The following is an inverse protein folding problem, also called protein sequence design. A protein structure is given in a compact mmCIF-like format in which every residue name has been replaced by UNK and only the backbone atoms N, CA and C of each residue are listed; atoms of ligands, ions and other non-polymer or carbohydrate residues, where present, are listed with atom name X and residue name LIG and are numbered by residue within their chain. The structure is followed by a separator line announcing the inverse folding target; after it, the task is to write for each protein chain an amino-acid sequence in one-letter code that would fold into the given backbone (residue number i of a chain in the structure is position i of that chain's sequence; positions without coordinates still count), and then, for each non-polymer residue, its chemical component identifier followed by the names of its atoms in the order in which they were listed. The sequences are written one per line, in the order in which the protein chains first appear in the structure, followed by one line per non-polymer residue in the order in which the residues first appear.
data_IF_359607767532
#
_entry.id   IF_359607767532
#
_cell.length_a   1.000
_cell.length_b   1.000
_cell.length_c   1.000
_cell.angle_alpha   90.00
_cell.angle_beta   90.00
_cell.angle_gamma   90.00
#
_symmetry.space_group_name_H-M   'P 1'
#
loop_
_entity.id
_entity.type
_entity.pdbx_description
1 polymer ?
#
# COMPACT_ATOMS: atom_id res chain seq x y z
N UNK A 1 8.08 8.42 -31.37
CA UNK A 1 6.94 8.53 -31.25
C UNK A 1 6.06 7.24 -30.94
N UNK A 2 5.22 7.15 -29.78
CA UNK A 2 4.22 6.25 -29.44
C UNK A 2 3.09 6.09 -30.47
N UNK A 3 2.99 4.41 -30.98
CA UNK A 3 2.00 4.38 -32.11
C UNK A 3 0.06 4.59 -31.74
N UNK A 4 -0.84 4.96 -32.11
CA UNK A 4 -2.18 4.96 -31.92
C UNK A 4 -2.95 4.25 -31.27
N UNK A 5 -1.92 2.70 -31.73
CA UNK A 5 -2.50 1.97 -31.12
C UNK A 5 -1.59 1.13 -29.52
N UNK A 6 -0.54 1.24 -29.41
CA UNK A 6 0.44 1.73 -28.01
C UNK A 6 -0.60 2.80 -26.90
N UNK A 7 -0.59 4.00 -27.81
CA UNK A 7 -1.68 4.87 -26.76
C UNK A 7 -2.94 4.56 -26.42
N UNK A 8 -3.79 3.43 -27.22
CA UNK A 8 -4.82 2.95 -26.49
C UNK A 8 -4.93 1.71 -25.56
N UNK A 9 -3.95 0.69 -26.02
CA UNK A 9 -3.22 -0.33 -24.66
C UNK A 9 -3.15 0.01 -23.79
N UNK A 10 -2.60 1.83 -23.46
CA UNK A 10 -1.88 1.92 -22.33
C UNK A 10 -2.93 2.23 -21.53
N UNK A 11 -4.17 3.31 -22.20
CA UNK A 11 -4.79 3.44 -21.38
C UNK A 11 -5.58 3.07 -20.71
N UNK A 12 -6.11 1.57 -21.67
CA UNK A 12 -6.59 0.09 -20.84
C UNK A 12 -6.43 -0.09 -20.41
N UNK A 13 -5.07 -0.39 -20.15
CA UNK A 13 -4.28 -0.87 -18.74
C UNK A 13 -4.21 0.12 -17.60
N UNK A 14 -4.04 1.10 -17.90
CA UNK A 14 -4.09 2.28 -16.51
C UNK A 14 -5.60 2.40 -15.99
N UNK A 15 -6.50 1.87 -17.08
CA UNK A 15 -8.55 2.22 -16.42
C UNK A 15 -8.21 0.79 -15.14
N UNK A 16 -7.66 -0.55 -16.00
CA UNK A 16 -7.69 -1.79 -15.20
C UNK A 16 -6.89 -1.21 -13.53
N UNK A 17 -5.71 -0.98 -13.37
CA UNK A 17 -4.76 -0.86 -12.84
C UNK A 17 -5.72 0.32 -11.53
N UNK A 18 -6.48 1.43 -12.10
CA UNK A 18 -7.06 2.18 -11.43
C UNK A 18 -8.45 1.74 -10.58
N UNK A 19 -9.50 0.57 -11.17
CA UNK A 19 -10.08 -0.41 -10.59
C UNK A 19 -9.25 -0.91 -10.05
N UNK A 20 -8.42 -1.78 -10.06
CA UNK A 20 -7.90 -2.97 -9.27
C UNK A 20 -7.41 -2.01 -7.96
N UNK A 21 -6.71 -0.99 -8.08
CA UNK A 21 -6.61 -0.01 -6.51
C UNK A 21 -8.07 0.50 -5.63
N UNK A 22 -8.89 0.73 -6.39
CA UNK A 22 -10.22 1.32 -5.66
C UNK A 22 -10.54 -0.31 -5.55
N UNK A 23 -10.86 -0.67 -5.71
CA UNK A 23 -10.69 -2.31 -4.99
C UNK A 23 -10.13 -2.46 -3.66
N UNK A 24 -8.62 -2.54 -3.79
CA UNK A 24 -7.98 -2.48 -2.83
C UNK A 24 -8.69 -1.37 -1.42
N UNK A 25 -8.91 -0.14 -1.97
CA UNK A 25 -9.23 1.01 -1.05
C UNK A 25 -10.45 0.62 -0.48
N UNK A 26 -11.69 -0.74 -1.06
CA UNK A 26 -12.71 -1.06 -0.51
C UNK A 26 -12.65 -1.90 0.45
N UNK A 27 -11.67 -2.03 0.06
CA UNK A 27 -10.82 -3.18 1.68
C UNK A 27 -11.58 -2.62 3.18
N UNK A 28 -12.10 -3.13 3.99
CA UNK A 28 -11.95 -1.97 5.53
C UNK A 28 -10.69 -1.59 6.27
N UNK A 29 -9.47 -2.42 6.17
CA UNK A 29 -8.47 -1.96 6.92
C UNK A 29 -7.56 -0.98 6.00
N UNK A 30 -7.89 -0.90 4.72
CA UNK A 30 -8.07 0.56 3.62
C UNK A 30 -8.23 1.45 3.50
N UNK A 31 -9.58 1.59 4.53
CA UNK A 31 -10.23 2.75 4.77
C UNK A 31 -9.90 3.85 5.77
N UNK A 32 -8.68 3.31 6.02
CA UNK A 32 -7.83 4.37 6.81
C UNK A 32 -6.40 4.67 6.95
N UNK A 33 -6.22 5.65 6.74
CA UNK A 33 -4.52 5.64 7.05
C UNK A 33 -3.61 4.98 7.82
N UNK A 34 -2.78 4.33 6.83
CA UNK A 34 -1.90 3.25 7.76
C UNK A 34 -1.31 3.88 8.83
N UNK A 35 -1.02 5.43 9.10
CA UNK A 35 -0.24 5.89 9.90
C UNK A 35 -1.46 6.67 11.26
N UNK A 36 -1.68 8.12 10.68
CA UNK A 36 -2.80 8.74 11.52
C UNK A 36 -4.11 8.12 11.45
N UNK A 37 -3.93 7.04 10.77
CA UNK A 37 -5.58 7.01 10.96
C UNK A 37 -6.79 7.43 10.71
N UNK A 38 -7.03 8.41 10.01
CA UNK A 38 -7.82 9.43 9.00
C UNK A 38 -8.63 8.78 8.15
N UNK A 39 -9.72 9.26 7.42
CA UNK A 39 -10.34 8.05 6.35
C UNK A 39 -9.66 8.94 5.35
N UNK A 40 -10.23 7.85 4.49
CA UNK A 40 -10.33 7.82 3.02
C UNK A 40 -8.26 8.16 2.50
N UNK A 41 -7.65 7.25 2.66
CA UNK A 41 -6.44 7.26 2.48
C UNK A 41 -6.56 7.81 0.38
N UNK A 42 -5.97 8.06 -0.18
CA UNK A 42 -6.05 8.33 -1.61
C UNK A 42 -4.31 8.06 -2.44
N UNK A 43 -3.51 7.75 -1.53
CA UNK A 43 -1.93 7.96 -1.20
C UNK A 43 -1.74 6.60 -1.22
N UNK A 44 -0.31 6.26 -1.53
CA UNK A 44 0.36 4.77 -1.63
C UNK A 44 1.60 4.90 -1.28
N UNK A 45 2.55 3.96 -0.32
CA UNK A 45 4.07 3.80 -0.42
C UNK A 45 3.78 2.19 -0.97
N UNK A 46 3.91 1.79 -2.47
CA UNK A 46 3.98 0.94 -3.46
C UNK A 46 5.17 -0.18 -2.46
N UNK A 47 6.30 0.44 -2.59
CA UNK A 47 7.15 -0.45 -1.64
C UNK A 47 6.71 -1.19 -0.48
N UNK A 48 6.12 -0.23 0.62
CA UNK A 48 5.80 -0.51 1.92
C UNK A 48 4.20 -0.99 1.78
N UNK A 49 3.68 -1.37 0.42
CA UNK A 49 1.96 -2.22 0.55
C UNK A 49 1.08 -1.11 1.52
N UNK A 50 1.63 0.26 1.56
CA UNK A 50 0.68 0.90 2.37
C UNK A 50 -0.16 1.70 1.73
N UNK A 51 -1.51 2.29 2.28
CA UNK A 51 -2.48 3.24 2.19
C UNK A 51 -2.45 4.52 3.00
N UNK A 52 -2.15 5.51 2.30
CA UNK A 52 -2.01 6.26 3.19
C UNK A 52 -2.69 8.24 2.90
N UNK A 53 -3.09 8.52 3.61
CA UNK A 53 -3.26 10.36 3.08
C UNK A 53 -2.35 11.24 2.90
N UNK A 54 -2.87 12.47 2.43
CA UNK A 54 -2.46 13.17 1.74
C UNK A 54 -1.12 13.89 2.49
N UNK A 55 -1.15 14.17 3.73
CA UNK A 55 -0.25 14.50 5.03
C UNK A 55 0.79 13.60 5.33
N UNK A 56 0.68 12.38 5.53
CA UNK A 56 1.44 11.33 5.85
C UNK A 56 2.18 10.99 4.32
N UNK A 57 2.54 10.80 3.18
CA UNK A 57 2.38 11.03 2.00
C UNK A 57 3.56 11.98 1.72
N UNK A 58 3.11 12.88 2.40
CA UNK A 58 4.48 14.05 2.44
C UNK A 58 5.50 13.85 3.37
N UNK A 59 5.53 13.13 4.70
CA UNK A 59 6.48 12.47 5.22
C UNK A 59 7.10 11.71 5.29
N UNK A 60 6.45 10.32 4.25
CA UNK A 60 6.47 9.59 3.17
C UNK A 60 7.91 10.08 2.33
N UNK A 61 7.41 11.10 1.73
CA UNK A 61 8.54 11.44 0.56
C UNK A 61 9.29 11.87 1.02
N UNK A 62 9.95 12.66 2.55
CA UNK A 62 10.72 13.32 3.26
C UNK A 62 11.67 12.07 3.17
N UNK A 63 11.60 10.71 3.43
CA UNK A 63 12.05 9.88 3.87
C UNK A 63 13.05 9.21 3.26
N UNK A 64 13.00 9.41 2.04
CA UNK A 64 13.68 9.38 0.47
C UNK A 64 12.78 8.22 0.10
N UNK A 65 13.61 7.78 -1.96
CA UNK A 65 12.87 6.55 -1.94
C UNK A 65 13.59 4.95 -2.06
N UNK A 66 14.70 5.14 -0.67
CA UNK A 66 15.42 4.26 -1.04
C UNK A 66 14.41 3.52 0.37
N UNK A 67 13.57 4.08 1.12
CA UNK A 67 12.53 3.75 2.20
C UNK A 67 11.19 3.72 1.89
N UNK A 68 11.26 4.87 1.15
CA UNK A 68 9.42 5.02 0.71
C UNK A 68 8.86 5.76 -0.62
N UNK A 69 8.31 4.78 -1.57
CA UNK A 69 8.00 5.37 -2.74
C UNK A 69 6.83 5.36 -2.82
N UNK A 70 5.97 6.86 -2.94
CA UNK A 70 4.81 7.60 -2.76
C UNK A 70 4.13 7.77 -4.10
N UNK A 71 2.63 7.00 -4.43
CA UNK A 71 2.42 7.35 -5.56
C UNK A 71 0.56 7.98 -5.07
N UNK A 72 -0.02 8.25 -5.99
CA UNK A 72 -1.59 8.76 -5.58
C UNK A 72 -2.13 7.51 -6.14
N UNK A 73 -2.76 7.53 -5.84
CA UNK A 73 -4.15 6.26 -6.08
C UNK A 73 -4.78 6.61 -7.59
N UNK A 74 -5.08 7.82 -7.18
CA UNK A 74 -6.21 8.52 -8.64
C UNK A 74 -5.16 8.88 -9.55
N UNK A 75 -4.38 9.50 -9.46
CA UNK A 75 -3.36 10.58 -10.42
C UNK A 75 -1.97 10.01 -11.15
N UNK A 76 -1.82 8.99 -10.91
CA UNK A 76 -0.54 8.50 -11.40
C UNK A 76 -0.38 6.80 -11.57
N UNK A 77 0.73 7.41 -12.96
CA UNK A 77 0.75 5.59 -13.62
C UNK A 77 0.96 4.50 -12.96
N UNK A 78 0.98 3.69 -12.65
CA UNK A 78 0.92 2.56 -11.93
C UNK A 78 1.60 1.26 -12.90
N UNK A 79 2.81 0.76 -12.56
CA UNK A 79 2.82 -0.69 -12.94
C UNK A 79 1.93 -1.81 -12.62
N UNK A 80 1.87 -2.76 -13.21
CA UNK A 80 1.01 -4.10 -13.20
C UNK A 80 2.05 -4.71 -12.07
N UNK A 81 3.25 -4.63 -11.41
CA UNK A 81 4.10 -5.12 -10.20
C UNK A 81 3.92 -4.30 -9.03
N UNK A 82 3.84 -3.07 -9.41
CA UNK A 82 3.16 -2.27 -8.40
C UNK A 82 1.67 -2.00 -7.68
N UNK A 83 0.91 -2.28 -8.33
CA UNK A 83 -0.63 -3.04 -8.20
C UNK A 83 -0.34 -4.11 -7.51
N UNK A 84 0.13 -5.16 -8.01
CA UNK A 84 0.32 -6.82 -7.53
C UNK A 84 0.46 -6.59 -5.97
N UNK A 85 1.92 -5.39 -5.75
CA UNK A 85 1.84 -5.16 -4.36
C UNK A 85 1.09 -4.57 -3.15
N UNK A 86 1.03 -3.91 -3.85
CA UNK A 86 -0.60 -3.15 -3.45
C UNK A 86 -1.61 -4.39 -2.83
N UNK A 87 -2.04 -5.44 -3.71
CA UNK A 87 -2.79 -6.13 -3.77
C UNK A 87 -2.52 -7.58 -2.76
N UNK A 88 -1.19 -8.00 -2.86
CA UNK A 88 -0.48 -9.35 -1.27
C UNK A 88 -0.32 -8.47 -0.39
N UNK A 89 -0.02 -7.05 -0.31
CA UNK A 89 -0.25 -6.40 1.30
C UNK A 89 -1.40 -5.79 1.44
N UNK A 90 -1.64 -4.24 1.78
CA UNK A 90 -2.70 -3.73 2.36
C UNK A 90 -2.54 -3.35 3.38
N UNK A 91 -2.87 -2.63 4.80
CA UNK A 91 -2.89 -2.07 5.70
C UNK A 91 -2.72 -3.02 6.80
N UNK A 92 -3.84 -3.84 6.51
CA UNK A 92 -3.98 -5.03 7.62
C UNK A 92 -2.49 -5.55 7.86
N UNK A 93 -1.96 -6.27 6.58
CA UNK A 93 -0.79 -7.32 6.82
C UNK A 93 0.65 -6.25 6.80
N UNK A 94 0.61 -5.20 6.41
CA UNK A 94 1.90 -3.93 6.42
C UNK A 94 1.12 -4.05 8.26
N UNK A 95 0.71 -3.83 8.93
CA UNK A 95 0.68 -3.35 10.41
C UNK A 95 0.74 -4.73 11.35
N UNK A 96 0.70 -6.14 10.79
CA UNK A 96 1.22 -7.07 11.13
C UNK A 96 2.41 -7.35 11.20
N UNK A 97 3.45 -6.39 10.31
CA UNK A 97 4.68 -6.49 10.17
C UNK A 97 5.23 -5.10 11.18
N UNK A 98 4.77 -3.94 10.69
CA UNK A 98 5.31 -2.69 10.49
C UNK A 98 4.82 -1.88 12.20
N UNK A 99 3.93 -2.49 12.23
CA UNK A 99 3.24 -2.40 13.91
C UNK A 99 3.58 -3.51 15.18
N UNK A 100 4.06 -4.71 14.38
CA UNK A 100 3.79 -6.06 15.25
C UNK A 100 4.06 -5.68 16.63
N UNK A 101 5.21 -4.92 17.21
CA UNK A 101 5.81 -4.68 18.51
C UNK A 101 4.90 -3.16 19.35
N UNK A 102 4.19 -2.49 18.44
CA UNK A 102 3.48 -1.30 18.51
C UNK A 102 2.52 -1.94 19.96
N UNK A 103 2.53 -1.39 20.63
CA UNK A 103 1.21 -1.38 21.78
C UNK A 103 0.29 -0.06 21.36
N UNK A 104 -1.00 -0.24 21.95
CA UNK A 104 -2.00 0.87 21.56
C UNK A 104 -1.72 2.13 22.03
N UNK A 105 -0.50 2.88 21.59
CA UNK A 105 -0.53 4.39 21.50
C UNK A 105 -0.22 4.43 20.32
N UNK A 106 -0.98 5.58 19.98
CA UNK A 106 -1.13 6.51 19.00
C UNK A 106 -0.36 7.99 19.31
N UNK A 107 0.43 8.81 18.56
CA UNK A 107 1.14 10.05 18.85
C UNK A 107 -0.42 10.97 18.72
N UNK A 108 -0.08 12.28 19.09
CA UNK A 108 -0.84 13.73 18.89
C UNK A 108 -0.50 13.81 17.32
N UNK A 109 -1.49 14.37 16.73
CA UNK A 109 -1.14 15.02 15.59
C UNK A 109 0.37 15.47 15.03
N UNK A 110 0.09 16.71 16.06
CA UNK A 110 1.84 17.49 15.96
C UNK A 110 2.68 16.44 15.81
N UNK A 111 2.84 15.25 16.30
CA UNK A 111 4.21 14.98 16.51
C UNK A 111 4.03 13.08 15.36
N UNK A 112 3.14 13.68 14.75
CA UNK A 112 3.13 12.47 13.05
C UNK A 112 4.38 12.19 12.54
N UNK A 113 5.18 13.42 12.52
CA UNK A 113 6.26 12.82 11.37
C UNK A 113 7.13 11.99 11.80
N UNK A 114 7.46 12.38 13.53
CA UNK A 114 8.66 11.66 14.24
C UNK A 114 8.11 10.28 14.25
N UNK A 115 6.75 10.07 14.57
CA UNK A 115 5.80 8.86 14.58
C UNK A 115 6.08 7.96 13.33
N UNK A 116 5.66 8.21 11.96
CA UNK A 116 6.39 7.69 10.91
C UNK A 116 7.49 7.58 10.58
N UNK A 117 8.54 8.28 10.73
CA UNK A 117 10.16 8.16 10.84
C UNK A 117 10.23 6.53 11.77
N UNK A 118 9.77 6.99 12.54
CA UNK A 118 10.46 5.91 14.07
C UNK A 118 9.84 4.27 13.22
N UNK A 119 8.54 4.23 12.60
CA UNK A 119 8.16 3.06 11.97
C UNK A 119 8.51 2.49 10.98
N UNK A 120 9.21 3.37 10.23
CA UNK A 120 9.74 3.07 8.77
C UNK A 120 10.70 3.39 8.75
N UNK A 121 11.87 4.33 9.44
CA UNK A 121 13.42 4.47 8.99
C UNK A 121 13.79 4.14 10.37
N UNK A 122 13.35 3.85 11.43
CA UNK A 122 14.14 3.40 12.48
C UNK A 122 13.46 2.04 12.79
N UNK A 123 12.39 1.19 11.82
CA UNK A 123 11.92 0.13 12.20
C UNK A 123 11.56 -0.57 13.50
N UNK A 124 11.24 0.84 14.22
CA UNK A 124 10.80 0.54 15.57
C UNK A 124 9.99 -0.55 16.41
N UNK A 125 8.98 -1.28 15.39
CA UNK A 125 8.01 -2.03 15.74
C UNK A 125 8.00 -3.34 15.13
N UNK A 126 9.18 -3.58 14.29
CA UNK A 126 9.13 -4.69 13.35
C UNK A 126 8.81 -5.83 14.07
N UNK A 127 8.38 -6.82 13.31
CA UNK A 127 8.71 -8.35 14.11
C UNK A 127 9.71 -8.70 13.89
N UNK A 128 10.51 -8.87 12.90
CA UNK A 128 12.16 -8.76 12.39
C UNK A 128 12.50 -7.98 11.87
N UNK A 129 13.46 -8.20 11.35
CA UNK A 129 14.64 -7.04 10.92
C UNK A 129 14.20 -7.17 8.87
N UNK A 130 14.21 -8.54 8.61
CA UNK A 130 13.52 -8.53 7.65
C UNK A 130 12.13 -9.02 6.87
N UNK A 131 11.97 -8.30 5.79
CA UNK A 131 10.53 -8.02 5.35
C UNK A 131 10.09 -9.21 4.88
N UNK A 132 9.28 -9.84 5.47
CA UNK A 132 8.50 -11.29 5.38
C UNK A 132 8.11 -11.23 3.81
N UNK A 133 7.93 -11.89 3.41
CA UNK A 133 6.79 -12.36 2.10
C UNK A 133 5.27 -11.90 2.57
N UNK A 134 4.36 -11.42 1.71
CA UNK A 134 3.06 -10.97 2.30
C UNK A 134 2.20 -12.46 2.02
N UNK A 135 2.57 -13.04 1.54
CA UNK A 135 1.36 -14.60 1.37
C UNK A 135 1.91 -15.34 2.58
N UNK A 136 2.75 -15.34 3.49
CA UNK A 136 3.59 -16.30 4.65
C UNK A 136 2.59 -15.35 6.03
N UNK A 137 2.00 -13.86 5.66
CA UNK A 137 1.42 -13.00 6.79
C UNK A 137 -0.06 -13.73 6.70
N UNK A 138 -0.61 -14.83 7.49
CA UNK A 138 -1.59 -15.15 7.66
C UNK A 138 -2.76 -14.23 8.12
N UNK A 139 -3.81 -14.03 7.36
CA UNK A 139 -4.75 -13.42 7.69
C UNK A 139 -5.49 -14.50 7.97
N UNK A 140 -6.69 -14.91 9.07
CA UNK A 140 -7.60 -15.82 9.60
C UNK A 140 -8.40 -15.47 8.51
N UNK A 141 -8.69 -14.64 7.34
CA UNK A 141 -10.21 -14.39 6.73
C UNK A 141 -9.78 -13.93 5.26
N UNK A 142 -8.57 -14.49 4.53
CA UNK A 142 -8.53 -13.67 3.13
C UNK A 142 -8.27 -14.14 2.03
N UNK A 143 -8.08 -15.53 2.70
CA UNK A 143 -7.52 -16.74 1.87
C UNK A 143 -8.44 -16.81 0.11
N UNK A 144 -9.41 -16.71 0.22
CA UNK A 144 -10.57 -17.02 -0.64
C UNK A 144 -10.70 -15.95 -1.95
N UNK A 145 -9.95 -14.18 -1.50
CA UNK A 145 -10.22 -13.85 -2.44
C UNK A 145 -9.03 -14.04 -3.28
N UNK A 146 -8.57 -13.91 -2.28
CA UNK A 146 -6.56 -14.00 -3.38
C UNK A 146 -6.66 -15.50 -4.12
N UNK A 147 -7.28 -16.55 -3.95
CA UNK A 147 -7.62 -17.31 -4.67
C UNK A 147 -8.53 -17.24 -5.78
N UNK A 148 -9.46 -16.60 -5.57
CA UNK A 148 -10.19 -16.11 -6.80
C UNK A 148 -9.58 -15.31 -7.64
N UNK A 149 -8.94 -14.05 -7.43
CA UNK A 149 -8.38 -13.35 -8.05
C UNK A 149 -7.15 -13.72 -9.02
N UNK A 150 -6.27 -14.38 -7.97
CA UNK A 150 -5.30 -15.24 -9.17
C UNK A 150 -5.99 -16.05 -10.39
N UNK A 151 -6.85 -17.25 -9.67
CA UNK A 151 -8.04 -18.26 -10.63
C UNK A 151 -8.54 -17.29 -11.88
N UNK A 152 -8.94 -16.32 -11.86
CA UNK A 152 -9.87 -15.43 -12.88
C UNK A 152 -8.51 -14.52 -13.42
N UNK A 153 -7.34 -14.71 -13.35
CA UNK A 153 -6.46 -13.59 -14.44
C UNK A 153 -5.26 -14.74 -14.60
N UNK A 154 -5.59 -15.63 -14.56
CA UNK A 154 -4.66 -17.35 -15.35
C UNK A 154 -5.09 -17.84 -16.63
N UNK A 155 -6.47 -17.22 -17.11
CA UNK A 155 -6.82 -17.74 -18.38
C UNK A 155 -7.17 -16.21 -18.68
N UNK A 156 -6.69 -15.64 -20.18
CA UNK A 156 -7.03 -14.80 -20.91
C UNK A 156 -5.96 -13.51 -20.79
#
# INVERSE_FOLDING_TARGET
MSTRFQRTADKSLNQKHAKILKTCLDRPENKYCADCKKKDPRWASWNLGIFVCITCSGTHRSMGTHISRVKSVDLDTWTPEQVENMVLWGNSKANLYWEAKLENRRPPESNMDNWIRRKYEMKSWVKSREIPDPKTLDEQSSGELVRLFINLNCFF
#
